data_IF_986226237669
#
_entry.id   IF_986226237669
#
_cell.length_a   1.000
_cell.length_b   1.000
_cell.length_c   1.000
_cell.angle_alpha   90.00
_cell.angle_beta   90.00
_cell.angle_gamma   90.00
#
_symmetry.space_group_name_H-M   'P 1'
#
loop_
_entity.id
_entity.type
_entity.pdbx_description
1 polymer ?
#
# COMPACT_ATOMS: atom_id res chain seq x y z
N UNK A 1 -25.63 9.21 -5.35
CA UNK A 1 -25.09 10.30 -4.06
C UNK A 1 -25.09 11.72 -4.35
N UNK A 2 -23.95 12.03 -4.92
CA UNK A 2 -23.31 13.08 -5.56
C UNK A 2 -24.14 14.12 -6.58
N UNK A 3 -24.65 13.46 -7.19
CA UNK A 3 -25.31 13.74 -8.30
C UNK A 3 -26.92 13.97 -7.98
N UNK A 4 -27.04 13.86 -7.06
CA UNK A 4 -28.66 13.57 -6.29
C UNK A 4 -28.70 14.94 -5.74
N UNK A 5 -27.46 15.05 -4.50
CA UNK A 5 -27.03 16.09 -3.88
C UNK A 5 -26.92 17.60 -4.27
N UNK A 6 -26.27 17.83 -6.06
CA UNK A 6 -25.53 18.87 -6.74
C UNK A 6 -26.40 18.95 -7.76
N UNK A 7 -26.77 18.01 -8.50
CA UNK A 7 -27.24 18.11 -9.69
C UNK A 7 -26.31 17.41 -11.18
N UNK A 8 -25.00 17.84 -10.83
CA UNK A 8 -23.50 17.59 -10.75
C UNK A 8 -23.30 16.56 -11.38
N UNK A 9 -23.45 15.60 -12.56
CA UNK A 9 -22.82 14.37 -13.39
C UNK A 9 -21.89 13.98 -13.54
N UNK A 10 -20.93 13.13 -12.98
CA UNK A 10 -19.78 12.32 -12.78
C UNK A 10 -19.62 11.01 -13.39
N UNK A 11 -18.76 11.40 -14.75
CA UNK A 11 -18.96 9.99 -15.68
C UNK A 11 -17.60 9.49 -15.28
N UNK A 12 -17.29 8.41 -15.03
CA UNK A 12 -16.05 7.44 -15.11
C UNK A 12 -15.76 6.76 -16.30
N UNK A 13 -14.14 7.08 -16.81
CA UNK A 13 -14.02 6.42 -17.80
C UNK A 13 -12.49 5.47 -17.25
N UNK A 14 -13.36 4.14 -17.23
CA UNK A 14 -11.85 3.16 -16.49
C UNK A 14 -11.22 2.38 -17.40
N UNK A 15 -10.17 2.41 -17.59
CA UNK A 15 -8.94 1.68 -17.91
C UNK A 15 -8.27 0.83 -17.45
N UNK A 16 -7.44 0.20 -17.79
CA UNK A 16 -6.49 -1.15 -17.22
C UNK A 16 -5.12 0.37 -16.55
N UNK A 17 -4.46 -0.17 -15.44
CA UNK A 17 -3.44 0.39 -14.71
C UNK A 17 -1.98 1.18 -15.87
N UNK A 18 -1.98 0.38 -16.65
CA UNK A 18 -0.97 -0.11 -17.23
C UNK A 18 -0.84 0.80 -18.79
N UNK A 19 -2.51 0.99 -19.20
CA UNK A 19 -2.62 2.13 -20.38
C UNK A 19 -3.03 3.59 -19.65
N UNK A 20 -3.03 3.15 -18.17
CA UNK A 20 -3.87 4.86 -17.79
C UNK A 20 -2.72 6.06 -17.78
N UNK A 21 -1.71 6.01 -17.49
CA UNK A 21 -0.58 6.88 -17.72
C UNK A 21 -0.30 7.58 -19.13
N UNK A 22 0.05 6.53 -19.97
CA UNK A 22 -0.07 6.65 -21.67
C UNK A 22 -1.10 7.40 -22.20
N UNK A 23 -2.61 7.02 -21.60
CA UNK A 23 -3.75 8.21 -22.00
C UNK A 23 -3.65 9.56 -20.97
N UNK A 24 -3.23 9.55 -20.15
CA UNK A 24 -2.85 11.06 -19.47
C UNK A 24 -2.05 11.61 -20.18
N UNK A 25 -1.04 10.99 -20.35
CA UNK A 25 0.24 12.15 -21.10
C UNK A 25 -0.44 12.65 -22.44
N UNK A 26 -1.34 11.61 -22.80
CA UNK A 26 -1.73 11.62 -24.59
C UNK A 26 -2.87 13.14 -24.82
N UNK A 27 -3.81 12.85 -23.79
CA UNK A 27 -4.46 13.98 -23.30
C UNK A 27 -3.83 15.04 -22.79
N UNK A 28 -2.76 15.53 -22.28
CA UNK A 28 -2.41 16.63 -21.83
C UNK A 28 -1.02 16.99 -23.09
N UNK A 29 -0.73 16.13 -23.52
CA UNK A 29 0.31 16.50 -25.18
C UNK A 29 -0.63 17.27 -26.27
N UNK A 30 -1.96 17.26 -26.33
CA UNK A 30 -2.88 17.55 -26.89
C UNK A 30 -3.76 18.78 -26.82
N UNK A 31 -3.62 19.12 -25.61
CA UNK A 31 -4.14 20.19 -24.43
C UNK A 31 -5.77 20.34 -24.25
N UNK A 32 -6.39 18.39 -24.81
CA UNK A 32 -7.43 18.58 -24.62
C UNK A 32 -8.21 18.43 -23.02
N UNK A 33 -9.65 18.91 -23.35
CA UNK A 33 -10.68 19.22 -22.32
C UNK A 33 -11.94 17.72 -22.26
N UNK A 34 -10.92 16.60 -22.84
CA UNK A 34 -11.62 15.47 -22.92
C UNK A 34 -11.81 15.09 -21.68
N UNK A 35 -11.04 15.21 -20.37
CA UNK A 35 -11.19 14.67 -19.32
C UNK A 35 -11.16 15.99 -18.09
N UNK A 36 -12.13 16.20 -17.01
CA UNK A 36 -11.97 17.55 -16.34
C UNK A 36 -11.08 16.78 -15.02
N UNK A 37 -10.83 15.56 -14.23
CA UNK A 37 -9.65 15.37 -13.68
C UNK A 37 -9.48 13.55 -14.23
N UNK A 38 -8.04 13.26 -13.20
CA UNK A 38 -7.50 12.28 -13.33
C UNK A 38 -6.99 11.34 -12.16
N UNK A 39 -7.25 10.41 -12.37
CA UNK A 39 -6.82 9.67 -11.05
C UNK A 39 -5.10 9.18 -11.65
N UNK A 40 -4.24 9.50 -10.68
CA UNK A 40 -3.03 9.04 -10.56
C UNK A 40 -2.30 8.30 -9.45
N UNK A 41 -1.49 7.52 -9.63
CA UNK A 41 -0.24 6.69 -8.12
C UNK A 41 0.32 7.46 -7.99
N UNK A 42 1.14 7.47 -6.88
CA UNK A 42 1.94 8.49 -6.00
C UNK A 42 3.13 8.36 -7.17
N UNK A 43 3.89 7.48 -7.54
CA UNK A 43 5.16 7.74 -8.82
C UNK A 43 5.18 8.69 -9.87
N UNK A 44 3.86 8.91 -10.09
CA UNK A 44 3.60 9.51 -11.49
C UNK A 44 3.18 11.28 -11.32
N UNK A 45 3.21 11.93 -9.71
CA UNK A 45 3.07 13.40 -9.51
C UNK A 45 3.94 13.73 -10.34
N UNK A 46 5.58 13.45 -10.20
CA UNK A 46 6.50 14.63 -10.77
C UNK A 46 6.11 14.52 -12.43
N UNK A 47 6.05 13.38 -12.92
CA UNK A 47 6.11 13.45 -14.41
C UNK A 47 4.96 14.32 -15.02
N UNK A 48 3.75 14.10 -14.07
CA UNK A 48 2.64 14.67 -14.29
C UNK A 48 2.47 16.43 -14.42
N UNK A 49 3.37 16.54 -13.38
CA UNK A 49 3.59 18.13 -12.71
C UNK A 49 4.19 18.45 -13.84
N UNK A 50 5.62 18.00 -14.14
CA UNK A 50 6.19 18.95 -15.22
C UNK A 50 6.06 18.41 -16.32
N UNK A 51 4.89 17.68 -17.11
CA UNK A 51 4.28 17.45 -18.42
C UNK A 51 2.94 18.52 -18.10
N UNK A 52 2.80 19.37 -17.49
CA UNK A 52 1.24 20.22 -17.18
C UNK A 52 0.43 19.46 -17.27
N UNK A 53 -0.01 18.19 -16.82
CA UNK A 53 -1.04 17.30 -16.78
C UNK A 53 -1.81 17.88 -15.46
N UNK A 54 -0.79 17.98 -14.48
CA UNK A 54 -2.12 18.56 -13.57
C UNK A 54 -1.92 19.95 -13.07
N UNK A 55 -3.36 20.62 -12.30
CA UNK A 55 -3.51 21.82 -12.02
C UNK A 55 -3.15 21.79 -10.93
N UNK A 56 -2.19 23.06 -10.41
CA UNK A 56 -2.36 23.92 -8.89
C UNK A 56 -3.75 23.87 -8.12
N UNK A 57 -3.84 23.17 -7.71
CA UNK A 57 -5.03 23.35 -6.32
C UNK A 57 -4.85 23.70 -4.84
N UNK A 58 -3.91 24.26 -4.57
CA UNK A 58 -3.57 24.65 -3.16
C UNK A 58 -4.19 25.33 -2.96
N UNK A 59 -4.86 26.84 -3.54
CA UNK A 59 -6.20 27.59 -3.46
C UNK A 59 -6.20 27.40 -2.54
N UNK A 60 -7.40 26.10 -3.40
CA UNK A 60 -8.24 25.04 -3.31
C UNK A 60 -8.27 24.43 -1.75
N UNK A 61 -7.20 23.94 -1.16
CA UNK A 61 -6.67 22.87 -0.53
C UNK A 61 -6.48 23.84 0.71
N UNK A 62 -6.35 25.00 0.85
CA UNK A 62 -6.02 25.70 1.54
C UNK A 62 -7.50 26.83 2.37
N UNK A 63 -8.41 26.68 1.39
CA UNK A 63 -9.55 27.33 1.84
C UNK A 63 -10.47 26.77 2.88
N UNK A 64 -10.86 27.63 3.71
CA UNK A 64 -12.20 27.24 4.55
C UNK A 64 -13.26 26.20 3.81
N UNK A 65 -13.39 25.83 2.96
CA UNK A 65 -14.10 24.87 2.41
C UNK A 65 -13.54 24.09 2.46
N UNK A 66 -12.65 23.48 2.86
CA UNK A 66 -11.65 21.81 2.47
C UNK A 66 -11.35 22.02 3.42
N UNK A 67 -11.81 20.66 4.02
CA UNK A 67 -11.46 19.78 5.38
C UNK A 67 -10.29 19.39 5.55
N UNK A 68 -9.14 19.97 5.07
CA UNK A 68 -7.53 19.53 5.06
C UNK A 68 -7.10 18.60 6.74
N UNK A 69 -7.47 19.49 7.63
CA UNK A 69 -7.77 18.48 9.11
C UNK A 69 -7.79 17.38 9.44
N UNK A 70 -8.85 17.18 8.73
CA UNK A 70 -9.31 15.47 8.65
C UNK A 70 -8.79 14.56 7.92
N UNK A 71 -7.74 14.42 6.82
CA UNK A 71 -7.03 13.83 6.87
C UNK A 71 -5.57 13.49 7.26
N UNK A 72 -4.80 11.95 7.34
CA UNK A 72 -3.92 12.04 7.27
C UNK A 72 -3.00 12.78 6.59
N UNK A 73 -1.38 13.19 7.30
CA UNK A 73 -0.57 14.33 6.89
C UNK A 73 0.28 13.32 5.46
N UNK A 74 0.66 12.06 5.70
CA UNK A 74 1.19 11.33 5.00
C UNK A 74 0.26 11.37 3.46
N UNK A 75 -1.17 10.94 3.55
CA UNK A 75 -1.86 11.47 2.58
C UNK A 75 -1.62 12.66 1.67
N UNK A 76 -1.64 14.01 2.19
CA UNK A 76 -0.97 15.08 1.36
C UNK A 76 0.00 14.92 0.98
N UNK A 77 1.10 14.86 1.25
CA UNK A 77 2.75 14.60 1.51
C UNK A 77 2.53 14.11 -0.22
N UNK A 78 1.77 12.80 -0.28
CA UNK A 78 1.83 11.87 -1.86
C UNK A 78 1.14 12.95 -2.88
N UNK A 79 0.75 14.26 -2.53
CA UNK A 79 0.40 15.17 -3.53
C UNK A 79 0.76 16.05 -3.83
N UNK A 80 1.78 16.45 -3.08
CA UNK A 80 2.65 17.92 -2.84
C UNK A 80 3.70 17.39 -3.45
N UNK A 81 3.95 18.52 -4.52
CA UNK A 81 5.42 18.92 -5.23
C UNK A 81 5.72 20.40 -4.61
N UNK A 82 6.69 20.74 -4.65
CA UNK A 82 7.82 21.65 -4.00
C UNK A 82 6.79 22.64 -3.46
N UNK A 83 6.00 22.32 -2.23
CA UNK A 83 4.83 22.94 -1.35
C UNK A 83 3.94 22.97 -1.80
N UNK A 84 3.73 23.07 -3.41
CA UNK A 84 2.21 23.22 -3.42
C UNK A 84 1.41 21.55 -3.83
N UNK A 85 0.22 21.44 -3.82
CA UNK A 85 -0.69 20.78 -3.99
C UNK A 85 -1.04 20.61 -5.40
N UNK A 86 -1.05 19.44 -6.08
CA UNK A 86 -1.88 19.00 -7.18
C UNK A 86 -3.01 17.81 -7.32
N UNK A 87 -3.29 17.99 -6.34
CA UNK A 87 -4.42 16.37 -6.18
C UNK A 87 -4.77 16.32 -4.85
N UNK A 88 -5.70 15.52 -4.89
CA UNK A 88 -6.19 15.38 -3.08
C UNK A 88 -6.43 13.14 -3.06
N UNK A 89 -5.52 13.01 -1.75
CA UNK A 89 -5.68 11.64 -1.80
C UNK A 89 -6.93 10.84 -1.47
N UNK A 90 -7.21 9.76 -2.47
CA UNK A 90 -8.46 9.12 -1.85
C UNK A 90 -8.29 7.88 -2.06
N UNK A 91 -7.23 6.90 -2.23
CA UNK A 91 -7.04 6.16 -1.13
C UNK A 91 -5.66 6.28 -1.05
N UNK A 92 -5.49 5.61 0.46
CA UNK A 92 -4.77 6.11 1.26
C UNK A 92 -4.12 4.54 1.84
N UNK A 93 -3.14 3.98 1.36
CA UNK A 93 -2.70 2.30 1.42
C UNK A 93 -0.79 2.69 1.95
N UNK A 94 -0.68 1.56 2.91
CA UNK A 94 0.48 1.25 3.23
C UNK A 94 0.56 0.00 3.24
N UNK A 95 2.13 -0.60 3.36
CA UNK A 95 2.34 -1.80 3.39
C UNK A 95 2.05 -2.24 4.71
N UNK A 96 1.36 -4.00 5.03
CA UNK A 96 1.28 -4.94 5.84
C UNK A 96 1.82 -5.63 5.73
N UNK A 97 2.60 -5.99 6.63
CA UNK A 97 2.83 -7.49 6.86
C UNK A 97 1.13 -8.55 7.64
N UNK A 98 0.88 -9.44 6.57
CA UNK A 98 -0.01 -10.50 6.75
C UNK A 98 0.37 -11.78 7.06
N UNK A 99 -0.23 -12.49 7.83
CA UNK A 99 0.27 -13.46 8.94
C UNK A 99 -0.89 -14.27 9.25
N UNK A 100 -0.75 -15.66 9.32
CA UNK A 100 -1.81 -16.73 9.51
C UNK A 100 -1.97 -17.14 11.21
N UNK A 101 -2.44 -16.26 11.48
CA UNK A 101 -2.59 -15.96 12.79
C UNK A 101 -2.93 -17.21 13.86
N UNK A 102 -4.14 -18.23 13.00
CA UNK A 102 -4.13 -19.44 13.44
C UNK A 102 -3.23 -20.43 13.45
N UNK A 103 -1.91 -20.39 12.46
CA UNK A 103 -0.58 -20.84 12.58
C UNK A 103 0.42 -20.20 13.96
N UNK A 104 0.30 -19.09 14.04
CA UNK A 104 1.20 -18.49 14.79
C UNK A 104 0.35 -18.96 16.29
N UNK A 105 -0.60 -18.78 16.70
CA UNK A 105 -1.68 -19.12 17.56
C UNK A 105 -1.69 -20.23 17.98
N UNK A 106 -0.82 -21.07 17.11
CA UNK A 106 -1.09 -22.84 17.50
C UNK A 106 0.16 -23.22 18.54
N UNK A 107 -0.66 -23.71 19.74
CA UNK A 107 0.78 -23.94 20.75
C UNK A 107 1.89 -25.03 20.36
N UNK A 108 1.49 -26.07 19.48
CA UNK A 108 2.55 -27.44 19.20
C UNK A 108 3.62 -26.45 18.36
N UNK A 109 3.05 -25.57 17.31
CA UNK A 109 4.10 -24.77 16.76
C UNK A 109 4.91 -23.49 17.37
N UNK A 110 4.30 -23.09 18.23
CA UNK A 110 4.96 -21.98 19.32
C UNK A 110 5.52 -22.59 20.19
N UNK A 111 5.56 -23.68 20.55
CA UNK A 111 6.25 -24.29 21.57
C UNK A 111 7.68 -24.91 20.56
N UNK A 112 7.08 -25.86 19.43
CA UNK A 112 8.64 -26.14 18.45
C UNK A 112 9.94 -24.74 17.86
N UNK A 113 8.32 -23.77 17.59
CA UNK A 113 9.46 -22.23 17.31
C UNK A 113 10.37 -21.84 18.18
N UNK A 114 10.03 -22.18 19.89
CA UNK A 114 10.59 -21.55 20.69
C UNK A 114 12.28 -22.49 21.38
N UNK A 115 11.91 -24.01 20.99
CA UNK A 115 12.75 -24.70 20.53
C UNK A 115 14.04 -24.59 19.77
N UNK A 116 13.96 -23.78 18.81
CA UNK A 116 14.47 -23.63 17.58
C UNK A 116 15.07 -22.51 17.82
N UNK A 117 14.61 -21.71 18.44
CA UNK A 117 14.67 -20.00 17.62
C UNK A 117 15.01 -19.50 19.19
N UNK A 118 14.78 -19.88 20.76
CA UNK A 118 15.01 -19.21 21.88
C UNK A 118 14.10 -18.15 21.97
N UNK A 119 12.85 -18.43 20.81
CA UNK A 119 12.12 -16.69 21.22
C UNK A 119 10.80 -17.11 20.31
N UNK A 120 9.45 -16.79 21.57
CA UNK A 120 8.30 -16.67 21.07
C UNK A 120 8.02 -16.97 19.35
N UNK A 121 7.23 -17.75 19.05
CA UNK A 121 6.90 -17.29 17.63
C UNK A 121 5.87 -15.91 17.88
N UNK A 122 6.14 -15.35 16.78
CA UNK A 122 4.99 -14.09 16.92
C UNK A 122 5.31 -13.18 15.52
N UNK A 123 4.46 -12.52 15.56
CA UNK A 123 4.72 -10.98 14.23
C UNK A 123 5.95 -11.02 14.21
N UNK A 124 6.84 -10.76 13.13
CA UNK A 124 8.36 -10.88 13.22
C UNK A 124 8.34 -8.80 13.06
N UNK A 125 9.52 -8.46 13.71
CA UNK A 125 9.57 -7.16 13.74
C UNK A 125 10.85 -6.82 13.09
N UNK A 126 11.76 -7.49 12.93
CA UNK A 126 13.00 -6.95 11.96
C UNK A 126 13.19 -7.94 10.75
N UNK A 127 13.74 -8.00 9.90
CA UNK A 127 13.81 -8.51 8.53
C UNK A 127 14.74 -9.87 9.09
N UNK A 128 15.54 -10.04 9.72
CA UNK A 128 16.20 -11.40 10.66
C UNK A 128 14.91 -12.23 10.93
N UNK A 129 13.83 -11.55 11.87
CA UNK A 129 13.15 -12.09 12.81
C UNK A 129 12.31 -13.11 11.19
N UNK A 130 12.00 -11.76 10.14
CA UNK A 130 11.05 -12.27 9.26
C UNK A 130 11.33 -13.93 8.18
N UNK A 131 12.90 -13.68 8.23
CA UNK A 131 13.41 -14.71 7.39
C UNK A 131 13.83 -16.06 8.27
N UNK A 132 14.09 -15.79 9.97
CA UNK A 132 13.93 -17.06 10.65
C UNK A 132 12.57 -17.62 10.65
N UNK A 133 11.36 -16.56 10.73
CA UNK A 133 9.77 -17.49 10.85
C UNK A 133 9.62 -17.72 9.34
N UNK A 134 10.15 -16.99 8.23
CA UNK A 134 10.15 -17.91 6.59
C UNK A 134 10.60 -19.41 6.64
N UNK A 135 11.83 -19.55 7.40
CA UNK A 135 12.29 -20.87 7.58
C UNK A 135 11.82 -21.95 8.03
N UNK A 136 11.28 -21.44 9.46
CA UNK A 136 10.36 -22.05 10.09
C UNK A 136 9.05 -22.43 9.27
N UNK A 137 8.80 -21.93 8.53
CA UNK A 137 7.31 -22.23 7.97
C UNK A 137 7.44 -22.47 6.54
N UNK A 138 8.99 -22.85 6.17
CA UNK A 138 8.94 -23.16 4.93
C UNK A 138 9.47 -25.16 5.00
N UNK A 139 8.96 -25.71 4.39
CA UNK A 139 8.33 -27.27 4.47
C UNK A 139 10.05 -28.06 3.95
N UNK A 140 10.25 -27.05 3.20
CA UNK A 140 11.96 -27.74 3.21
C UNK A 140 12.73 -27.45 4.18
N UNK A 141 12.91 -26.75 5.18
CA UNK A 141 13.26 -26.37 6.17
C UNK A 141 13.18 -27.23 7.33
N UNK A 142 11.26 -27.57 7.34
CA UNK A 142 10.85 -27.74 8.70
C UNK A 142 10.05 -29.16 7.73
N UNK A 143 9.84 -30.48 8.09
CA UNK A 143 9.42 -30.94 7.49
C UNK A 143 7.85 -30.79 7.87
N UNK A 144 7.93 -30.77 8.93
CA UNK A 144 6.56 -30.31 9.58
C UNK A 144 6.13 -29.22 9.73
N UNK A 145 6.69 -28.46 8.73
CA UNK A 145 5.76 -26.98 8.29
C UNK A 145 3.84 -27.50 7.96
N UNK A 146 3.24 -26.48 8.53
CA UNK A 146 2.02 -26.77 7.84
C UNK A 146 1.60 -26.01 6.01
N UNK A 147 2.60 -25.08 6.08
CA UNK A 147 2.67 -24.60 4.75
C UNK A 147 3.78 -24.90 4.07
N UNK A 148 3.77 -24.48 2.33
CA UNK A 148 4.50 -25.03 1.86
C UNK A 148 6.28 -24.05 1.78
N UNK A 149 5.66 -23.01 1.89
CA UNK A 149 6.84 -21.93 1.77
C UNK A 149 6.07 -20.87 3.22
N UNK A 150 7.33 -20.42 3.89
CA UNK A 150 7.06 -19.25 4.86
C UNK A 150 6.96 -17.73 4.37
N UNK A 151 7.07 -17.54 3.41
CA UNK A 151 6.93 -16.12 2.64
C UNK A 151 6.44 -16.22 1.44
N UNK A 152 5.79 -14.96 1.10
CA UNK A 152 5.43 -14.44 -0.61
C UNK A 152 6.62 -13.03 -0.69
N UNK A 153 6.88 -13.14 -1.77
CA UNK A 153 7.57 -12.06 -2.45
C UNK A 153 6.85 -11.46 -3.58
N UNK A 154 6.55 -10.34 -4.05
CA UNK A 154 6.16 -9.57 -5.11
C UNK A 154 7.59 -9.06 -5.94
N UNK A 155 7.75 -9.63 -6.50
CA UNK A 155 8.90 -9.69 -7.78
C UNK A 155 9.01 -9.47 -9.27
N UNK A 156 7.52 -9.19 -9.95
CA UNK A 156 7.26 -9.09 -10.99
C UNK A 156 8.17 -7.73 -11.87
N UNK A 157 9.23 -7.28 -13.00
CA UNK A 157 9.86 -6.94 -13.18
C UNK A 157 9.24 -5.66 -13.68
N UNK A 158 8.48 -5.11 -13.14
CA UNK A 158 7.87 -3.53 -13.38
C UNK A 158 7.77 -2.93 -12.07
N UNK A 159 6.76 -2.27 -11.44
CA UNK A 159 6.38 -1.26 -10.46
C UNK A 159 6.03 -1.93 -9.06
N UNK A 160 6.39 -3.35 -9.11
CA UNK A 160 5.95 -4.52 -7.57
C UNK A 160 7.13 -4.69 -7.45
N UNK A 161 8.20 -4.68 -7.88
CA UNK A 161 9.18 -5.26 -7.00
C UNK A 161 10.31 -4.33 -6.40
N UNK A 162 9.95 -2.72 -6.89
CA UNK A 162 10.71 -1.33 -6.24
C UNK A 162 10.30 -1.43 -4.85
N UNK A 163 8.84 -1.68 -4.51
CA UNK A 163 8.44 -1.93 -3.12
C UNK A 163 8.99 -2.72 -2.00
N UNK A 164 9.26 -3.87 -2.55
CA UNK A 164 9.83 -4.46 -2.09
C UNK A 164 10.99 -4.42 -1.75
N UNK A 165 11.83 -3.83 -2.25
CA UNK A 165 13.54 -3.56 -2.16
C UNK A 165 13.30 -2.13 -1.10
N UNK A 166 12.84 -1.12 -1.63
CA UNK A 166 12.56 -0.19 -0.82
C UNK A 166 12.85 -0.16 0.59
N UNK A 167 11.27 -0.66 0.76
CA UNK A 167 10.77 -1.41 2.40
C UNK A 167 12.03 -1.82 3.60
N UNK A 168 12.86 -2.32 2.68
CA UNK A 168 14.44 -2.97 3.20
C UNK A 168 15.18 -2.03 3.48
N UNK A 169 15.54 -1.22 2.20
CA UNK A 169 16.71 -0.45 2.01
C UNK A 169 16.11 0.86 3.31
N UNK A 170 15.26 1.22 3.54
CA UNK A 170 14.75 1.90 4.48
C UNK A 170 14.52 1.52 5.66
N UNK A 171 14.22 0.33 6.11
CA UNK A 171 15.17 -0.32 7.25
C UNK A 171 16.22 -0.30 7.88
N UNK A 172 16.83 -0.93 6.89
CA UNK A 172 18.72 -0.81 7.37
C UNK A 172 19.10 0.57 7.08
N UNK A 173 18.18 1.80 7.06
CA UNK A 173 18.59 3.14 6.89
C UNK A 173 19.55 3.14 5.49
N UNK A 174 19.42 2.72 4.52
CA UNK A 174 19.51 2.37 3.14
C UNK A 174 18.92 3.98 2.46
N UNK A 175 19.46 4.59 1.20
CA UNK A 175 19.13 4.93 0.65
C UNK A 175 19.43 4.52 -0.82
N UNK A 176 18.55 5.10 -2.05
CA UNK A 176 18.79 5.25 -3.56
C UNK A 176 20.28 6.21 -3.97
N UNK A 177 19.99 7.37 -3.52
CA UNK A 177 20.98 7.99 -3.86
C UNK A 177 21.84 9.07 -2.78
N UNK A 178 22.52 9.82 -3.03
CA UNK A 178 23.04 10.34 -2.03
C UNK A 178 22.26 11.78 -2.04
N UNK A 179 22.71 13.05 -1.64
CA UNK A 179 22.33 14.35 -1.54
C UNK A 179 22.94 15.33 -2.74
N UNK A 180 23.37 14.80 -3.72
CA UNK A 180 24.00 15.20 -4.64
C UNK A 180 23.82 13.96 -6.10
N UNK A 181 22.42 13.24 -6.03
CA UNK A 181 21.71 12.78 -6.61
C UNK A 181 23.03 11.48 -7.08
N UNK A 182 24.11 10.96 -6.47
CA UNK A 182 24.55 9.99 -7.11
C UNK A 182 24.10 8.25 -6.25
N UNK A 183 23.78 7.58 -7.39
CA UNK A 183 23.48 6.05 -6.95
C UNK A 183 24.45 5.91 -5.54
N UNK A 184 23.56 5.08 -4.67
CA UNK A 184 24.52 4.46 -3.39
C UNK A 184 24.11 2.84 -2.93
N UNK A 185 23.96 1.95 -4.24
CA UNK A 185 24.27 1.40 -3.86
C UNK A 185 25.28 0.03 -3.14
N UNK A 186 26.38 0.36 -3.36
CA UNK A 186 27.65 -0.01 -2.71
C UNK A 186 27.73 0.17 -1.44
N UNK A 187 26.87 0.82 -0.59
CA UNK A 187 26.79 1.30 1.06
C UNK A 187 27.03 -0.17 1.69
N UNK A 188 27.16 0.14 2.98
CA UNK A 188 26.68 -1.14 3.94
C UNK A 188 25.53 -1.42 4.24
N UNK A 189 24.17 0.06 4.36
CA UNK A 189 23.00 -0.31 4.70
C UNK A 189 22.14 -0.83 3.49
N UNK A 190 22.95 -0.28 1.91
CA UNK A 190 22.35 -1.00 0.84
C UNK A 190 22.48 -2.68 0.62
N UNK A 191 23.64 -3.08 1.06
CA UNK A 191 24.20 -4.20 0.98
C UNK A 191 23.51 -5.28 1.80
N UNK A 192 23.37 -4.82 3.59
CA UNK A 192 22.40 -5.69 3.96
C UNK A 192 21.04 -5.70 3.93
N UNK A 193 20.39 -4.70 3.03
CA UNK A 193 18.87 -4.66 2.65
C UNK A 193 19.27 -6.05 0.98
N UNK A 194 19.57 -6.17 0.85
CA UNK A 194 19.90 -6.96 -0.25
C UNK A 194 20.08 -8.32 -0.03
N UNK A 195 21.60 -8.52 1.06
CA UNK A 195 21.19 -9.92 1.76
C UNK A 195 20.12 -10.12 2.55
N UNK A 196 19.39 -9.43 3.00
CA UNK A 196 17.82 -9.99 3.10
C UNK A 196 17.11 -10.36 2.65
N UNK A 197 16.94 -9.57 0.89
CA UNK A 197 16.17 -9.83 0.27
C UNK A 197 17.05 -11.46 -0.18
N UNK A 198 17.78 -11.52 -0.44
CA UNK A 198 18.71 -13.28 -1.31
C UNK A 198 18.11 -13.90 0.05
N UNK A 199 18.23 -13.87 1.26
CA UNK A 199 17.42 -14.93 1.92
C UNK A 199 16.18 -15.38 2.29
N UNK A 200 15.39 -14.36 1.85
CA UNK A 200 13.90 -14.04 1.76
C UNK A 200 13.34 -15.33 0.67
N UNK A 201 14.06 -14.99 -0.24
CA UNK A 201 14.34 -15.49 -1.53
C UNK A 201 14.00 -17.01 -1.34
N UNK A 202 14.95 -17.72 -0.50
CA UNK A 202 15.06 -19.19 0.15
C UNK A 202 13.70 -19.98 0.54
N UNK A 203 12.78 -18.94 0.91
CA UNK A 203 11.42 -19.39 1.72
C UNK A 203 10.06 -19.25 0.64
N UNK A 204 10.43 -17.74 -0.67
CA UNK A 204 9.00 -18.20 -1.43
C UNK A 204 9.20 -19.34 -2.32
N UNK A 205 7.63 -18.96 -2.77
CA UNK A 205 7.38 -20.53 -3.76
C UNK A 205 8.25 -20.37 -5.05
N UNK A 206 9.12 -21.56 -5.29
CA UNK A 206 9.72 -21.68 -6.61
C UNK A 206 11.21 -20.90 -6.81
N UNK A 207 11.64 -19.93 -5.50
CA UNK A 207 12.65 -19.02 -6.04
C UNK A 207 11.89 -18.29 -7.06
N UNK A 208 10.90 -17.89 -7.49
CA UNK A 208 10.05 -17.47 -8.69
C UNK A 208 9.79 -15.92 -8.07
N UNK A 209 11.04 -15.11 -8.47
CA UNK A 209 11.36 -13.80 -8.07
C UNK A 209 10.02 -12.99 -9.12
N UNK A 210 9.19 -13.47 -10.61
CA UNK A 210 8.79 -12.83 -11.13
C UNK A 210 7.10 -12.98 -10.66
N UNK A 211 7.20 -13.33 -9.99
CA UNK A 211 5.20 -13.70 -9.19
C UNK A 211 4.84 -11.75 -8.89
N UNK A 212 4.04 -11.77 -9.58
CA UNK A 212 3.27 -10.42 -9.59
C UNK A 212 2.49 -10.50 -8.03
N UNK A 213 1.70 -9.25 -7.20
CA UNK A 213 0.84 -8.91 -6.24
C UNK A 213 -0.17 -9.95 -6.01
N UNK A 214 -0.68 -10.27 -6.95
CA UNK A 214 -1.49 -10.49 -7.36
C UNK A 214 -1.69 -11.99 -7.01
N UNK A 215 -0.87 -12.88 -7.72
CA UNK A 215 -0.38 -14.47 -7.66
C UNK A 215 0.54 -14.39 -5.89
N UNK A 216 0.57 -13.83 -5.47
CA UNK A 216 1.30 -13.12 -4.63
C UNK A 216 0.53 -13.59 -3.09
N UNK A 217 -0.66 -12.70 -2.82
CA UNK A 217 -2.17 -12.57 -2.31
C UNK A 217 -2.81 -14.33 -2.71
N UNK A 218 -2.52 -14.44 -3.96
CA UNK A 218 -3.36 -16.03 -3.74
C UNK A 218 -2.56 -17.25 -3.55
N UNK A 219 -1.03 -17.16 -3.18
CA UNK A 219 -0.46 -18.05 -2.88
C UNK A 219 -0.65 -18.23 -1.24
N UNK A 220 -0.64 -16.82 -0.53
CA UNK A 220 -1.10 -16.81 0.85
C UNK A 220 -2.88 -17.08 1.43
N UNK A 221 -3.46 -17.03 0.18
CA UNK A 221 -5.58 -17.20 0.56
C UNK A 221 -5.38 -18.56 0.34
N UNK A 222 -4.54 -19.45 -0.31
CA UNK A 222 -4.87 -20.81 -0.40
C UNK A 222 -3.75 -21.75 0.36
N UNK A 223 -3.78 -20.68 1.29
CA UNK A 223 -2.46 -21.18 2.31
C UNK A 223 -1.19 -21.95 2.07
N UNK A 224 -0.91 -21.28 0.56
CA UNK A 224 0.68 -22.09 0.34
C UNK A 224 1.61 -21.38 0.74
N UNK A 225 1.90 -20.13 1.69
CA UNK A 225 2.59 -19.40 2.46
C UNK A 225 2.11 -18.98 3.76
N UNK A 226 2.63 -18.63 4.91
CA UNK A 226 2.56 -18.55 5.74
C UNK A 226 2.51 -16.90 6.34
N UNK A 227 3.17 -15.88 5.12
CA UNK A 227 3.31 -14.56 5.58
C UNK A 227 3.30 -14.01 4.12
N UNK A 228 2.52 -12.80 3.87
CA UNK A 228 2.82 -11.86 2.90
C UNK A 228 2.75 -10.94 3.40
N UNK A 229 3.36 -9.75 3.03
CA UNK A 229 3.64 -8.48 2.60
C UNK A 229 2.89 -7.84 1.74
N UNK A 230 1.95 -7.16 1.62
CA UNK A 230 1.44 -6.52 0.68
C UNK A 230 0.33 -5.43 1.46
N UNK A 231 -0.62 -4.64 0.24
CA UNK A 231 -1.12 -3.31 0.44
C UNK A 231 -2.60 -3.51 1.51
N UNK A 232 -2.58 -2.71 2.32
CA UNK A 232 -3.44 -2.30 3.02
C UNK A 232 -5.38 -3.24 2.54
N UNK A 233 -5.02 -2.25 1.42
CA UNK A 233 -6.43 -2.29 0.27
C UNK A 233 -6.84 -4.02 0.01
N UNK A 234 -5.97 -4.70 -0.06
CA UNK A 234 -6.20 -6.07 0.09
C UNK A 234 -6.81 -6.68 1.07
N UNK A 235 -7.10 -6.02 2.35
CA UNK A 235 -6.94 -6.94 3.33
C UNK A 235 -8.41 -7.73 3.57
N UNK A 236 -9.36 -6.79 3.21
CA UNK A 236 -10.97 -7.27 3.09
C UNK A 236 -10.86 -8.65 2.36
N UNK A 237 -10.64 -8.61 0.91
CA UNK A 237 -10.40 -9.85 0.24
C UNK A 237 -9.67 -10.89 0.97
N UNK A 238 -8.23 -10.71 1.18
CA UNK A 238 -7.30 -11.64 1.80
C UNK A 238 -8.08 -12.87 2.82
N UNK A 239 -8.76 -11.64 3.72
CA UNK A 239 -9.72 -12.04 5.11
C UNK A 239 -10.64 -13.34 5.16
N UNK A 240 -11.29 -12.77 3.48
CA UNK A 240 -12.46 -13.42 3.62
C UNK A 240 -12.08 -14.55 2.72
N UNK A 241 -11.04 -14.83 1.94
CA UNK A 241 -10.82 -15.44 1.36
C UNK A 241 -9.83 -16.99 1.92
N UNK A 242 -8.68 -16.17 2.68
CA UNK A 242 -8.17 -17.57 3.53
C UNK A 242 -9.04 -18.10 4.74
N UNK A 243 -10.50 -17.47 4.93
CA UNK A 243 -11.57 -18.00 5.80
C UNK A 243 -12.48 -18.88 5.04
N UNK A 244 -12.49 -18.87 3.51
CA UNK A 244 -13.52 -19.40 2.68
C UNK A 244 -12.16 -21.11 1.79
N UNK A 245 -11.18 -20.98 1.93
CA UNK A 245 -10.58 -21.81 1.63
C UNK A 245 -9.81 -22.50 2.13
N UNK A 246 -8.89 -22.09 3.66
CA UNK A 246 -8.25 -23.04 4.34
C UNK A 246 -8.42 -22.87 6.14
N UNK A 247 -9.97 -22.50 6.22
CA UNK A 247 -10.28 -22.36 7.54
C UNK A 247 -9.93 -21.93 7.97
N UNK A 248 -8.70 -21.11 7.64
CA UNK A 248 -7.81 -20.37 8.49
C UNK A 248 -8.22 -18.53 9.35
N UNK A 249 -7.17 -17.70 10.05
CA UNK A 249 -7.70 -16.87 10.39
C UNK A 249 -6.21 -15.56 10.02
N UNK A 250 -6.72 -14.55 9.77
CA UNK A 250 -5.58 -13.35 9.68
C UNK A 250 -4.68 -13.05 10.71
N UNK A 251 -4.28 -11.82 10.75
CA UNK A 251 -3.49 -10.68 11.72
C UNK A 251 -2.54 -10.23 10.63
N UNK A 252 -2.53 -8.94 10.93
CA UNK A 252 -1.80 -8.15 10.26
C UNK A 252 -0.93 -7.18 11.28
N UNK A 253 0.26 -6.77 10.99
CA UNK A 253 1.28 -5.86 11.57
C UNK A 253 2.10 -5.00 10.57
N UNK A 254 2.34 -3.98 11.53
CA UNK A 254 3.56 -3.30 10.14
C UNK A 254 4.28 -3.99 10.26
N UNK A 255 5.22 -3.62 8.71
CA UNK A 255 6.46 -4.62 8.25
C UNK A 255 7.47 -4.29 8.93
N UNK A 256 8.32 -5.38 8.73
CA UNK A 256 9.85 -5.62 9.61
C UNK A 256 10.45 -4.22 9.07
N UNK A 257 10.74 -3.85 10.33
CA UNK A 257 11.88 -2.41 10.19
C UNK A 257 10.99 -1.35 10.45
N UNK A 258 9.29 -1.25 10.66
CA UNK A 258 8.74 -0.29 10.42
C UNK A 258 9.16 1.09 9.47
N UNK A 259 9.64 0.65 8.07
CA UNK A 259 9.75 1.49 7.04
C UNK A 259 8.32 1.19 6.12
N UNK A 260 7.49 1.18 5.83
CA UNK A 260 6.17 0.47 4.98
C UNK A 260 6.43 1.56 3.83
N UNK A 261 6.09 1.44 2.27
CA UNK A 261 6.12 2.28 1.16
C UNK A 261 4.43 3.02 1.77
N UNK A 262 4.54 4.06 0.92
CA UNK A 262 3.49 4.81 1.19
C UNK A 262 2.78 5.06 -0.36
N UNK A 263 1.44 4.40 -0.22
CA UNK A 263 1.26 3.95 -1.22
C UNK A 263 -0.68 4.50 -1.36
N UNK A 264 -1.40 5.08 -2.43
CA UNK A 264 -2.46 5.20 -3.04
C UNK A 264 -2.75 5.71 -4.25
N UNK A 265 -3.69 5.84 -4.27
CA UNK A 265 -4.33 6.99 -5.54
C UNK A 265 -5.17 8.19 -5.16
N UNK A 266 -5.09 9.32 -5.94
CA UNK A 266 -5.27 10.27 -6.63
C UNK A 266 -5.51 10.91 -7.08
N UNK A 267 -6.76 12.40 -6.73
CA UNK A 267 -7.25 12.51 -7.88
C UNK A 267 -6.64 13.98 -8.61
N UNK A 268 -6.22 14.80 -9.92
CA UNK A 268 -6.11 15.58 -9.68
C UNK A 268 -6.69 16.35 -10.88
N UNK A 269 -6.92 17.53 -10.91
CA UNK A 269 -7.74 18.29 -11.97
C UNK A 269 -6.94 19.05 -13.60
N UNK A 270 -7.44 18.40 -13.85
CA UNK A 270 -6.75 18.84 -15.80
C UNK A 270 -7.00 20.35 -15.54
N UNK A 271 -5.72 20.97 -16.00
CA UNK A 271 -5.43 22.40 -15.91
C UNK A 271 -6.03 22.93 -17.06
N UNK A 272 -6.69 22.19 -18.36
CA UNK A 272 -7.61 22.69 -18.97
C UNK A 272 -9.21 22.72 -19.44
N UNK A 273 -9.46 22.23 -17.72
CA UNK A 273 -11.16 21.54 -17.94
C UNK A 273 -11.41 23.50 -17.36
N UNK A 274 -12.89 23.06 -18.31
CA UNK A 274 -13.82 24.67 -17.67
C UNK A 274 -14.57 24.42 -16.84
N UNK A 275 -14.79 22.59 -16.08
CA UNK A 275 -15.30 22.71 -15.00
C UNK A 275 -14.82 22.55 -13.76
N UNK A 276 -13.96 23.13 -13.37
CA UNK A 276 -13.03 23.85 -12.26
C UNK A 276 -13.65 23.64 -10.93
N UNK A 277 -14.56 24.39 -11.00
CA UNK A 277 -15.52 24.48 -9.82
C UNK A 277 -16.02 23.00 -9.04
N UNK A 278 -17.12 22.28 -10.54
CA UNK A 278 -17.39 21.57 -10.66
C UNK A 278 -16.54 20.26 -9.69
N UNK A 279 -15.52 20.25 -10.42
CA UNK A 279 -14.07 19.49 -9.63
C UNK A 279 -14.17 19.53 -8.15
N UNK A 280 -13.82 20.81 -8.04
CA UNK A 280 -13.58 20.75 -6.51
C UNK A 280 -14.88 20.97 -5.86
N UNK A 281 -15.90 21.23 -5.65
CA UNK A 281 -16.78 20.37 -5.29
C UNK A 281 -17.38 19.12 -5.20
N UNK A 282 -16.88 18.14 -6.34
CA UNK A 282 -17.02 16.66 -6.12
C UNK A 282 -15.95 16.27 -5.54
N UNK A 283 -14.69 17.04 -5.60
CA UNK A 283 -13.78 16.59 -4.37
C UNK A 283 -13.57 16.73 -3.04
N UNK A 284 -14.48 18.16 -2.78
CA UNK A 284 -14.72 18.07 -1.54
C UNK A 284 -15.92 17.44 -0.88
N UNK A 285 -16.59 16.82 -2.02
CA UNK A 285 -18.01 15.65 -1.49
C UNK A 285 -17.11 14.31 -1.16
N UNK A 286 -16.16 14.10 -2.11
CA UNK A 286 -15.32 12.85 -1.45
C UNK A 286 -14.94 12.68 -0.39
N UNK A 287 -14.19 13.80 0.17
CA UNK A 287 -13.44 14.12 0.72
C UNK A 287 -14.37 14.06 2.60
N UNK A 288 -15.59 14.34 2.66
CA UNK A 288 -16.69 14.48 3.40
C UNK A 288 -16.14 13.15 4.39
N UNK A 289 -16.43 12.96 5.70
CA UNK A 289 -16.17 12.03 6.98
C UNK A 289 -17.44 10.73 6.14
N UNK A 290 -18.58 11.41 5.90
CA UNK A 290 -19.60 10.05 5.72
C UNK A 290 -19.11 9.51 4.30
N UNK A 291 -18.74 10.00 3.05
CA UNK A 291 -18.58 9.23 1.97
C UNK A 291 -17.45 8.21 2.54
N UNK A 292 -16.03 8.76 2.89
CA UNK A 292 -15.03 8.46 3.17
C UNK A 292 -15.17 7.40 4.38
N UNK A 293 -16.18 6.68 4.97
CA UNK A 293 -16.86 5.81 5.60
C UNK A 293 -17.21 4.92 5.26
N UNK A 294 -17.95 5.19 3.61
CA UNK A 294 -18.44 4.23 2.56
C UNK A 294 -17.11 3.24 2.11
N UNK A 295 -16.57 4.57 1.53
CA UNK A 295 -15.62 4.28 0.78
C UNK A 295 -14.16 3.62 1.78
N UNK A 296 -14.43 3.11 2.69
CA UNK A 296 -13.42 2.59 3.93
C UNK A 296 -14.21 0.93 3.69
N UNK A 297 -15.36 0.97 4.30
CA UNK A 297 -16.22 -0.26 3.82
C UNK A 297 -15.75 -0.88 2.51
N UNK A 298 -15.91 0.03 1.17
CA UNK A 298 -15.82 -0.83 0.43
C UNK A 298 -14.26 -1.23 -0.29
N UNK A 299 -13.50 -0.13 0.50
CA UNK A 299 -11.70 -0.45 -0.16
C UNK A 299 -10.91 -0.89 0.39
N UNK A 300 -11.28 -0.66 2.35
CA UNK A 300 -10.61 -1.13 3.68
C UNK A 300 -9.72 -0.64 4.02
N UNK A 301 -9.42 1.29 3.48
CA UNK A 301 -8.26 1.92 3.84
C UNK A 301 -9.04 3.16 3.18
N UNK A 302 -8.87 4.42 4.01
CA UNK A 302 -8.94 5.59 3.98
C UNK A 302 -8.04 6.49 3.68
N UNK A 303 -7.73 7.85 3.30
CA UNK A 303 -7.35 9.14 3.84
C UNK A 303 -7.65 9.64 4.62
N UNK A 304 -8.83 9.91 5.13
CA UNK A 304 -9.32 10.40 6.17
C UNK A 304 -9.64 9.80 7.57
N UNK A 305 -9.23 10.09 8.83
CA UNK A 305 -8.66 9.75 10.24
C UNK A 305 -9.96 9.21 10.95
N UNK A 306 -11.39 10.07 10.53
CA UNK A 306 -12.46 9.37 11.13
C UNK A 306 -12.67 7.68 10.92
N UNK A 307 -12.65 7.02 9.85
CA UNK A 307 -12.99 5.73 9.74
C UNK A 307 -12.17 4.77 11.03
N UNK A 308 -11.09 5.23 11.19
CA UNK A 308 -9.92 4.24 11.89
C UNK A 308 -10.26 5.08 13.37
N UNK A 309 -11.08 6.03 13.68
CA UNK A 309 -11.86 6.47 15.19
C UNK A 309 -13.19 5.52 15.46
N UNK A 310 -13.52 4.89 15.02
CA UNK A 310 -14.69 4.13 14.85
C UNK A 310 -14.55 2.76 15.12
N UNK A 311 -14.93 2.40 16.43
CA UNK A 311 -14.96 1.47 17.50
C UNK A 311 -15.71 0.34 16.37
N UNK A 312 -17.04 0.24 16.06
CA UNK A 312 -17.05 -0.65 15.64
C UNK A 312 -16.53 -1.33 14.22
N UNK A 313 -15.90 -0.52 13.17
CA UNK A 313 -15.19 -0.58 11.91
C UNK A 313 -13.92 -1.47 12.37
N UNK A 314 -13.45 -1.18 13.66
CA UNK A 314 -12.12 -1.46 13.89
C UNK A 314 -12.33 -3.05 14.28
N UNK A 315 -13.30 -3.35 15.03
CA UNK A 315 -13.58 -4.64 15.13
C UNK A 315 -14.24 -5.41 14.29
N UNK A 316 -15.02 -4.76 12.57
CA UNK A 316 -15.15 -5.88 11.80
C UNK A 316 -13.60 -5.96 11.09
N UNK A 317 -12.85 -4.51 11.05
CA UNK A 317 -11.67 -4.51 9.99
C UNK A 317 -10.50 -4.42 11.05
N UNK A 318 -10.20 -5.64 11.55
CA UNK A 318 -8.78 -5.06 12.51
C UNK A 318 -7.45 -4.42 11.51
N UNK A 319 -7.49 -5.02 11.00
CA UNK A 319 -6.15 -4.89 9.89
C UNK A 319 -6.20 -3.07 10.13
N UNK A 320 -7.16 -2.02 10.20
CA UNK A 320 -7.69 -1.01 10.09
C UNK A 320 -6.54 -0.47 11.06
N UNK A 321 -6.71 -0.75 12.45
CA UNK A 321 -5.24 -0.47 13.27
C UNK A 321 -3.94 -0.38 13.25
N UNK A 322 -3.27 -1.84 12.21
CA UNK A 322 -2.51 -1.70 12.12
C UNK A 322 -1.87 -1.00 10.52
N UNK A 323 -3.07 -0.57 9.96
CA UNK A 323 -2.61 1.01 8.89
C UNK A 323 -2.72 1.99 9.38
N UNK A 324 -3.33 2.43 10.20
CA UNK A 324 -3.27 3.92 10.81
C UNK A 324 -1.55 3.80 11.53
N UNK A 325 -0.99 2.75 12.21
CA UNK A 325 0.36 2.40 12.87
C UNK A 325 1.26 2.84 11.53
N UNK A 326 1.04 2.03 10.68
CA UNK A 326 2.01 2.28 9.69
C UNK A 326 2.19 3.07 8.71
N UNK A 327 1.09 4.11 8.90
CA UNK A 327 0.94 5.53 7.99
C UNK A 327 1.71 5.93 8.22
N UNK A 328 1.78 6.24 9.89
CA UNK A 328 2.79 7.31 10.15
C UNK A 328 4.06 7.01 10.17
N UNK A 329 4.68 5.62 9.72
CA UNK A 329 6.19 5.36 9.51
C UNK A 329 6.35 5.49 7.80
N UNK A 330 4.75 5.71 7.04
CA UNK A 330 4.96 5.36 5.39
C UNK A 330 5.81 6.60 4.80
N UNK A 331 6.49 5.64 3.92
CA UNK A 331 7.91 6.73 2.95
C UNK A 331 7.51 6.50 1.83
N UNK A 332 8.01 7.62 1.04
CA UNK A 332 7.49 8.44 -0.63
C UNK A 332 9.08 8.43 -1.17
#
# INVERSE_FOLDING_TARGET
HFEAETGIQVEFHCVPRNQLLSMISESCATLTQTYDFYTYDVPWLEYMVQNMCLADISSFIESDSFRKDQFFQSGFRNCQLNGRYFGIPVSGGTQLLFYRKDLFENRELQTEYQKRSLISLRAPRTWKEFNDVAAFFTRKENPASPTEYGASFAGAIDEELAPEILIRLWACGGKLWDNYHRPTFHTKENRMAFESILHTLDYIPEKDMNRSITQTVDDFCTGRTAMLITYSEFAHGINQRVKENVSGRIASGMVPGKAPASVGWNLGLNPFSSHRESVCRFFSWLCNSDTNLYLTILNGASTVVTPYRNSELLKLYPWLVSTEESLQYAKR
#
